data_IF_339148815991
#
_entry.id   IF_339148815991
#
_cell.length_a   1.000
_cell.length_b   1.000
_cell.length_c   1.000
_cell.angle_alpha   90.00
_cell.angle_beta   90.00
_cell.angle_gamma   90.00
#
_symmetry.space_group_name_H-M   'P 1'
#
loop_
_entity.id
_entity.type
_entity.pdbx_description
1 polymer ?
2 non-polymer ?
3 non-polymer ?
4 water ?
#
# COMPACT_ATOMS: atom_id res chain seq x y z
N UNK A 6 30.99 -9.87 15.53
CA UNK A 6 29.73 -9.34 15.03
C UNK A 6 29.47 -7.95 15.62
N UNK A 7 28.75 -7.13 14.89
CA UNK A 7 28.42 -5.79 15.33
C UNK A 7 27.50 -5.79 16.53
N UNK A 8 26.71 -6.85 16.69
CA UNK A 8 25.72 -6.88 17.75
C UNK A 8 26.40 -6.52 19.06
N UNK A 9 27.70 -6.78 19.13
CA UNK A 9 28.47 -6.39 20.28
C UNK A 9 28.58 -4.87 20.28
N UNK A 10 28.91 -4.32 19.11
CA UNK A 10 29.01 -2.87 18.95
C UNK A 10 27.69 -2.18 19.29
N UNK A 11 26.59 -2.79 18.87
CA UNK A 11 25.26 -2.25 19.14
C UNK A 11 24.99 -2.19 20.64
N UNK A 12 25.35 -3.24 21.35
CA UNK A 12 25.17 -3.31 22.79
C UNK A 12 26.00 -2.23 23.48
N UNK A 13 27.15 -1.91 22.90
CA UNK A 13 27.97 -0.83 23.43
C UNK A 13 27.24 0.49 23.26
N UNK A 14 26.75 0.76 22.06
CA UNK A 14 26.02 1.97 21.79
C UNK A 14 24.81 2.09 22.71
N UNK A 15 24.13 0.97 22.94
CA UNK A 15 22.99 0.94 23.85
C UNK A 15 23.41 1.33 25.27
N UNK A 16 24.52 0.80 25.74
CA UNK A 16 25.00 1.14 27.09
C UNK A 16 25.38 2.61 27.16
N UNK A 17 26.09 3.08 26.15
CA UNK A 17 26.48 4.49 26.07
C UNK A 17 25.24 5.37 26.16
N UNK A 18 24.25 5.08 25.33
CA UNK A 18 23.06 5.92 25.21
C UNK A 18 22.15 5.79 26.43
N UNK A 19 22.08 4.58 26.99
CA UNK A 19 21.27 4.33 28.18
C UNK A 19 21.79 5.13 29.37
N UNK A 20 23.11 5.31 29.43
CA UNK A 20 23.72 6.08 30.50
C UNK A 20 23.31 7.55 30.42
N UNK A 21 23.27 8.08 29.21
CA UNK A 21 22.78 9.43 28.98
C UNK A 21 21.33 9.54 29.41
N UNK A 22 20.56 8.50 29.11
CA UNK A 22 19.15 8.46 29.44
C UNK A 22 18.92 8.57 30.94
N UNK A 23 19.71 7.85 31.73
CA UNK A 23 19.60 7.92 33.19
C UNK A 23 19.98 9.32 33.68
N UNK A 24 20.94 9.95 33.02
CA UNK A 24 21.30 11.30 33.40
C UNK A 24 20.17 12.29 33.14
N UNK A 25 19.58 12.21 31.95
CA UNK A 25 18.48 13.09 31.59
C UNK A 25 17.25 12.81 32.46
N UNK A 26 17.06 11.56 32.86
CA UNK A 26 15.95 11.21 33.74
C UNK A 26 16.19 11.70 35.17
N UNK A 27 17.46 11.95 35.50
CA UNK A 27 17.84 12.40 36.83
C UNK A 27 17.88 13.94 36.88
N UNK A 28 17.70 14.56 35.72
CA UNK A 28 17.84 16.00 35.58
C UNK A 28 16.94 16.85 36.50
N UNK A 29 15.66 16.51 36.57
CA UNK A 29 14.74 17.32 37.37
C UNK A 29 15.19 17.33 38.84
N UNK A 30 15.66 16.20 39.33
CA UNK A 30 16.17 16.13 40.69
C UNK A 30 17.34 17.08 40.91
N UNK A 31 18.31 17.05 40.01
CA UNK A 31 19.49 17.92 40.13
C UNK A 31 19.10 19.40 40.04
N UNK A 32 18.20 19.72 39.12
CA UNK A 32 17.79 21.10 38.91
C UNK A 32 17.06 21.63 40.15
N UNK A 33 16.27 20.76 40.77
CA UNK A 33 15.55 21.09 41.99
C UNK A 33 16.46 21.37 43.16
N UNK A 34 17.62 20.70 43.20
CA UNK A 34 18.55 20.84 44.33
C UNK A 34 19.70 21.78 44.00
N UNK A 35 19.62 22.46 42.86
CA UNK A 35 20.74 23.26 42.39
C UNK A 35 20.75 24.69 42.94
N UNK A 36 21.93 25.29 42.94
CA UNK A 36 22.06 26.72 43.15
C UNK A 36 21.70 27.43 41.85
N UNK A 37 21.17 28.64 41.96
CA UNK A 37 20.73 29.36 40.77
C UNK A 37 21.85 29.50 39.74
N UNK A 38 23.07 29.70 40.24
CA UNK A 38 24.22 29.94 39.36
C UNK A 38 24.54 28.74 38.48
N UNK A 39 24.11 27.55 38.92
CA UNK A 39 24.38 26.32 38.20
C UNK A 39 23.38 26.05 37.07
N UNK A 40 22.19 26.63 37.16
CA UNK A 40 21.09 26.29 36.27
C UNK A 40 21.34 26.47 34.76
N UNK A 41 21.92 27.62 34.36
CA UNK A 41 22.25 27.77 32.94
C UNK A 41 23.07 26.60 32.42
N UNK A 42 24.09 26.20 33.18
CA UNK A 42 24.94 25.08 32.79
C UNK A 42 24.19 23.75 32.75
N UNK A 43 23.31 23.54 33.73
CA UNK A 43 22.49 22.33 33.77
C UNK A 43 21.60 22.22 32.52
N UNK A 45 22.06 23.67 29.45
CA UNK A 45 22.86 23.41 28.26
C UNK A 45 23.26 21.94 28.19
N UNK A 46 23.72 21.40 29.31
CA UNK A 46 24.11 20.01 29.38
C UNK A 46 22.95 19.09 28.97
N UNK A 47 21.77 19.34 29.54
CA UNK A 47 20.58 18.56 29.19
C UNK A 47 20.32 18.58 27.69
N UNK A 48 20.45 19.76 27.09
CA UNK A 48 20.20 19.92 25.66
C UNK A 48 21.15 19.04 24.84
N UNK A 49 22.44 19.15 25.13
CA UNK A 49 23.44 18.40 24.39
C UNK A 49 23.33 16.88 24.58
N UNK A 50 22.88 16.44 25.75
CA UNK A 50 22.70 15.02 25.96
C UNK A 50 21.49 14.46 25.23
N UNK A 51 20.45 15.25 25.07
CA UNK A 51 19.29 14.82 24.31
C UNK A 51 19.61 14.77 22.81
N UNK A 52 20.42 15.73 22.35
CA UNK A 52 20.91 15.70 20.99
C UNK A 52 21.74 14.46 20.78
N UNK A 53 22.72 14.27 21.66
CA UNK A 53 23.56 13.10 21.60
C UNK A 53 22.72 11.83 21.50
N UNK A 55 19.54 11.37 20.47
CA UNK A 55 18.89 11.28 19.17
C UNK A 55 19.90 10.90 18.09
N UNK A 56 21.08 11.52 18.15
CA UNK A 56 22.15 11.26 17.19
C UNK A 56 22.61 9.80 17.21
N UNK A 57 22.71 9.20 18.39
CA UNK A 57 23.09 7.79 18.47
C UNK A 57 22.05 6.88 17.85
N UNK A 58 20.80 7.32 17.84
CA UNK A 58 19.71 6.56 17.24
C UNK A 58 19.59 6.80 15.74
N UNK A 59 19.65 8.08 15.36
CA UNK A 59 19.28 8.51 14.01
C UNK A 59 20.29 9.46 13.37
N UNK A 60 21.52 9.46 13.87
CA UNK A 60 22.56 10.32 13.32
C UNK A 60 22.97 9.88 11.92
N UNK A 61 23.47 10.83 11.14
CA UNK A 61 23.92 10.50 9.78
C UNK A 61 25.37 10.87 9.50
N UNK A 62 26.06 9.94 8.83
CA UNK A 62 27.46 10.12 8.46
C UNK A 62 27.57 11.10 7.29
N UNK A 63 28.81 11.50 6.94
CA UNK A 63 29.00 12.39 5.80
C UNK A 63 28.53 11.77 4.49
N UNK A 64 28.02 12.58 3.57
CA UNK A 64 27.67 12.11 2.25
C UNK A 64 26.26 11.59 2.10
N UNK A 65 25.46 11.70 3.16
CA UNK A 65 24.07 11.26 3.12
C UNK A 65 23.12 12.35 3.61
N UNK A 66 22.06 12.59 2.84
CA UNK A 66 21.12 13.66 3.15
C UNK A 66 19.97 13.14 4.02
N UNK A 67 19.83 11.84 4.12
CA UNK A 67 18.90 11.24 5.05
C UNK A 67 19.69 10.18 5.79
N UNK A 68 19.44 9.99 7.08
CA UNK A 68 20.13 8.99 7.88
C UNK A 68 19.84 7.59 7.34
N UNK A 69 20.81 6.70 7.48
CA UNK A 69 20.56 5.29 7.23
C UNK A 69 19.71 4.76 8.38
N UNK A 70 18.80 3.85 8.08
CA UNK A 70 17.97 3.21 9.09
C UNK A 70 18.75 2.16 9.88
N UNK A 71 19.98 1.85 9.44
CA UNK A 71 20.79 0.77 10.01
C UNK A 71 20.86 0.77 11.53
N UNK A 72 21.44 1.84 12.09
CA UNK A 72 21.69 1.92 13.52
C UNK A 72 20.40 1.80 14.31
N UNK A 73 19.38 2.55 13.88
CA UNK A 73 18.09 2.49 14.57
C UNK A 73 17.54 1.08 14.57
N UNK A 74 17.58 0.43 13.41
CA UNK A 74 17.05 -0.93 13.31
C UNK A 74 17.83 -1.89 14.21
N UNK A 75 19.16 -1.81 14.18
CA UNK A 75 19.98 -2.67 15.02
C UNK A 75 19.62 -2.56 16.51
N UNK A 76 19.49 -1.33 16.98
CA UNK A 76 19.09 -1.08 18.37
C UNK A 76 17.71 -1.66 18.66
N UNK A 78 16.27 -4.14 17.48
CA UNK A 78 16.21 -5.60 17.47
C UNK A 78 16.67 -6.19 18.80
N UNK A 79 17.01 -5.32 19.74
CA UNK A 79 17.55 -5.75 21.02
C UNK A 79 16.62 -5.40 22.19
N UNK A 80 16.40 -6.37 23.05
CA UNK A 80 15.48 -6.22 24.18
C UNK A 80 15.64 -4.87 24.88
N UNK A 81 16.82 -4.60 25.41
CA UNK A 81 17.06 -3.35 26.13
C UNK A 81 16.96 -2.13 25.21
N UNK A 82 17.25 -2.33 23.92
CA UNK A 82 17.17 -1.27 22.94
C UNK A 82 15.78 -0.66 22.84
N UNK A 83 14.78 -1.52 22.70
CA UNK A 83 13.38 -1.07 22.62
C UNK A 83 12.92 -0.37 23.89
N UNK A 84 13.26 -0.93 25.05
CA UNK A 84 12.89 -0.30 26.31
C UNK A 84 13.55 1.05 26.46
N UNK A 86 14.48 3.13 23.92
CA UNK A 86 13.83 4.08 23.00
C UNK A 86 12.49 4.57 23.58
N UNK A 87 11.74 3.66 24.19
CA UNK A 87 10.47 4.00 24.82
C UNK A 87 10.65 5.14 25.83
N UNK A 88 11.76 5.12 26.56
CA UNK A 88 12.00 6.10 27.61
C UNK A 88 12.73 7.35 27.11
N UNK A 89 13.35 7.26 25.96
CA UNK A 89 13.97 8.42 25.33
C UNK A 89 12.90 9.29 24.68
N UNK A 90 11.89 8.65 24.09
CA UNK A 90 10.85 9.35 23.35
C UNK A 90 10.29 10.62 24.01
N UNK A 91 9.87 10.53 25.29
CA UNK A 91 9.28 11.71 25.93
C UNK A 91 10.23 12.91 26.01
N UNK A 92 11.55 12.68 25.91
CA UNK A 92 12.51 13.78 25.97
C UNK A 92 12.76 14.46 24.63
N UNK A 93 12.39 13.78 23.54
CA UNK A 93 12.65 14.32 22.20
C UNK A 93 11.64 15.38 21.80
N UNK A 94 12.05 16.26 20.89
CA UNK A 94 11.11 17.20 20.28
C UNK A 94 10.09 16.42 19.45
N UNK A 95 8.97 17.06 19.12
CA UNK A 95 7.93 16.39 18.35
C UNK A 95 8.48 15.90 17.02
N UNK A 96 9.32 16.72 16.39
CA UNK A 96 9.89 16.40 15.09
C UNK A 96 10.82 15.19 15.15
N UNK A 97 11.67 15.14 16.17
CA UNK A 97 12.56 14.01 16.36
C UNK A 97 11.76 12.73 16.64
N UNK A 98 10.73 12.86 17.46
CA UNK A 98 9.92 11.72 17.87
C UNK A 98 9.13 11.13 16.70
N UNK A 99 8.59 12.01 15.86
CA UNK A 99 7.86 11.58 14.67
C UNK A 99 8.78 10.85 13.69
N UNK A 100 10.03 11.30 13.61
CA UNK A 100 10.99 10.59 12.77
C UNK A 100 11.13 9.15 13.27
N UNK A 101 11.33 9.00 14.57
CA UNK A 101 11.46 7.68 15.17
C UNK A 101 10.25 6.80 14.87
N UNK A 102 9.05 7.38 14.97
CA UNK A 102 7.83 6.63 14.70
C UNK A 102 7.71 6.22 13.23
N UNK A 104 10.25 5.84 11.15
CA UNK A 104 11.29 4.87 10.91
C UNK A 104 10.85 3.48 11.41
N UNK A 105 10.17 3.47 12.55
CA UNK A 105 9.64 2.23 13.11
C UNK A 105 8.64 1.59 12.14
N UNK A 106 7.75 2.42 11.60
CA UNK A 106 6.71 1.96 10.67
C UNK A 106 7.33 1.40 9.39
N UNK A 107 8.31 2.12 8.84
CA UNK A 107 8.98 1.74 7.62
C UNK A 107 9.68 0.37 7.74
N UNK A 108 10.06 -0.01 8.94
CA UNK A 108 10.81 -1.24 9.15
C UNK A 108 10.06 -2.25 9.99
N UNK A 109 8.74 -2.07 10.09
CA UNK A 109 7.96 -2.74 11.11
C UNK A 109 7.91 -4.28 11.02
N UNK A 110 7.69 -4.81 9.81
CA UNK A 110 7.67 -6.29 9.72
C UNK A 110 8.96 -6.95 10.21
N UNK A 111 10.12 -6.38 9.91
CA UNK A 111 11.40 -6.94 10.37
C UNK A 111 11.55 -6.80 11.88
N UNK A 112 11.12 -5.67 12.42
CA UNK A 112 11.23 -5.43 13.86
C UNK A 112 10.31 -6.41 14.59
N UNK A 113 9.13 -6.63 14.04
CA UNK A 113 8.21 -7.61 14.57
C UNK A 113 8.84 -9.02 14.62
N UNK A 114 9.43 -9.45 13.50
CA UNK A 114 10.11 -10.74 13.47
C UNK A 114 11.14 -10.83 14.60
N UNK A 115 11.96 -9.79 14.74
CA UNK A 115 13.04 -9.80 15.72
C UNK A 115 12.54 -9.65 17.16
N UNK A 116 11.24 -9.42 17.34
CA UNK A 116 10.66 -9.29 18.67
C UNK A 116 9.88 -10.53 19.06
N UNK A 117 10.01 -11.59 18.26
CA UNK A 117 9.20 -12.80 18.45
C UNK A 117 9.50 -13.55 19.76
N UNK A 118 10.75 -13.51 20.20
CA UNK A 118 11.11 -14.17 21.46
C UNK A 118 10.90 -13.23 22.67
N UNK A 119 11.30 -11.98 22.54
CA UNK A 119 11.24 -11.02 23.65
C UNK A 119 9.86 -10.42 23.90
N UNK A 120 9.14 -10.13 22.82
CA UNK A 120 7.82 -9.50 22.88
C UNK A 120 7.78 -8.24 23.77
N UNK A 121 8.78 -7.38 23.61
CA UNK A 121 8.82 -6.12 24.36
C UNK A 121 8.42 -4.90 23.52
N UNK A 122 8.06 -5.10 22.25
CA UNK A 122 7.64 -3.99 21.39
C UNK A 122 6.49 -3.17 21.98
N UNK A 123 5.57 -3.82 22.71
CA UNK A 123 4.46 -3.08 23.31
C UNK A 123 4.89 -1.96 24.28
N UNK A 124 6.13 -1.97 24.75
CA UNK A 124 6.58 -0.92 25.65
C UNK A 124 6.60 0.44 24.94
N UNK A 125 6.52 0.41 23.61
CA UNK A 125 6.55 1.64 22.81
C UNK A 125 5.16 2.22 22.57
N UNK A 126 4.14 1.47 22.92
CA UNK A 126 2.77 1.85 22.57
C UNK A 126 2.38 3.15 23.27
N UNK A 127 2.65 3.23 24.57
CA UNK A 127 2.30 4.39 25.37
C UNK A 127 2.94 5.69 24.85
N UNK A 128 4.28 5.70 24.69
CA UNK A 128 4.87 6.95 24.22
C UNK A 128 4.45 7.29 22.79
N UNK A 129 4.26 6.29 21.92
CA UNK A 129 3.81 6.58 20.56
C UNK A 129 2.39 7.16 20.57
N UNK A 130 1.54 6.62 21.43
CA UNK A 130 0.18 7.13 21.58
C UNK A 130 0.16 8.58 22.04
N UNK A 131 0.99 8.92 23.02
CA UNK A 131 1.08 10.31 23.48
C UNK A 131 1.50 11.20 22.31
N UNK A 132 2.49 10.74 21.55
CA UNK A 132 2.98 11.47 20.38
C UNK A 132 1.88 11.71 19.36
N UNK A 133 1.06 10.70 19.09
CA UNK A 133 0.06 10.77 18.04
C UNK A 133 -0.93 11.91 18.23
N UNK A 134 -1.19 12.26 19.48
CA UNK A 134 -2.11 13.35 19.78
C UNK A 134 -1.51 14.71 19.43
N UNK A 135 -0.20 14.77 19.28
CA UNK A 135 0.49 16.01 18.93
C UNK A 135 0.74 16.13 17.44
N UNK A 136 0.30 15.13 16.67
CA UNK A 136 0.56 15.12 15.23
C UNK A 136 -0.66 15.52 14.40
N UNK A 137 -0.44 16.31 13.36
CA UNK A 137 -1.52 16.75 12.48
C UNK A 137 -2.05 15.62 11.61
N UNK A 138 -2.99 15.92 10.72
CA UNK A 138 -3.57 14.91 9.85
C UNK A 138 -2.62 14.43 8.75
N UNK A 139 -1.82 15.34 8.17
CA UNK A 139 -0.88 14.94 7.12
C UNK A 139 0.05 13.85 7.64
N UNK A 140 0.43 13.96 8.90
CA UNK A 140 1.33 13.02 9.53
C UNK A 140 0.65 11.68 9.75
N UNK A 141 -0.55 11.70 10.31
CA UNK A 141 -1.31 10.50 10.56
C UNK A 141 -1.51 9.72 9.27
N UNK A 142 -1.86 10.45 8.22
CA UNK A 142 -2.07 9.86 6.90
C UNK A 142 -0.78 9.27 6.34
N UNK A 143 0.34 9.97 6.53
CA UNK A 143 1.62 9.50 6.01
C UNK A 143 2.08 8.21 6.69
N UNK A 144 1.80 8.10 7.99
CA UNK A 144 2.19 6.92 8.74
C UNK A 144 1.39 5.70 8.30
N UNK A 145 0.09 5.88 8.13
CA UNK A 145 -0.77 4.80 7.66
C UNK A 145 -0.39 4.40 6.25
N UNK A 146 -0.04 5.39 5.44
CA UNK A 146 0.42 5.14 4.08
C UNK A 146 1.66 4.27 4.06
N UNK A 147 2.55 4.50 5.02
CA UNK A 147 3.78 3.72 5.11
C UNK A 147 3.50 2.29 5.53
N UNK A 148 2.56 2.10 6.46
CA UNK A 148 2.17 0.77 6.91
C UNK A 148 1.56 -0.08 5.79
N UNK A 150 2.48 0.24 2.65
CA UNK A 150 3.43 0.24 1.55
C UNK A 150 4.59 -0.71 1.80
N UNK A 151 4.31 -1.79 2.54
CA UNK A 151 5.34 -2.78 2.86
C UNK A 151 5.13 -4.06 2.05
N UNK A 152 6.19 -4.90 1.93
CA UNK A 152 6.08 -6.18 1.22
C UNK A 152 4.82 -6.94 1.62
N UNK A 153 4.10 -7.43 0.61
CA UNK A 153 2.87 -8.17 0.84
C UNK A 153 1.62 -7.34 0.65
N UNK A 154 1.81 -6.02 0.54
CA UNK A 154 0.73 -5.07 0.32
C UNK A 154 -0.18 -5.48 -0.86
N UNK A 155 -1.50 -5.24 -0.72
CA UNK A 155 -2.12 -4.53 0.39
C UNK A 155 -2.43 -5.40 1.60
N UNK A 156 -1.87 -6.61 1.66
CA UNK A 156 -2.10 -7.49 2.78
C UNK A 156 -1.15 -7.05 3.93
N UNK A 157 -1.68 -6.99 5.14
CA UNK A 157 -0.93 -6.51 6.29
C UNK A 157 -0.88 -7.59 7.36
N UNK A 158 -0.68 -8.82 6.91
CA UNK A 158 -0.79 -10.00 7.77
C UNK A 158 0.15 -9.97 8.98
N UNK A 159 1.43 -9.71 8.73
CA UNK A 159 2.42 -9.66 9.80
C UNK A 159 2.08 -8.62 10.87
N UNK A 160 1.60 -7.46 10.43
CA UNK A 160 1.21 -6.40 11.36
C UNK A 160 -0.03 -6.76 12.16
N UNK A 161 -1.12 -7.10 11.47
CA UNK A 161 -2.39 -7.40 12.13
C UNK A 161 -2.27 -8.57 13.10
N UNK A 162 -1.34 -9.47 12.82
CA UNK A 162 -1.17 -10.66 13.66
C UNK A 162 -0.25 -10.39 14.84
N UNK A 163 0.25 -9.17 14.92
CA UNK A 163 1.15 -8.76 15.99
C UNK A 163 0.45 -7.81 16.96
N UNK A 164 0.56 -8.09 18.26
CA UNK A 164 -0.11 -7.27 19.26
C UNK A 164 0.25 -5.78 19.14
N UNK A 165 1.53 -5.48 19.01
CA UNK A 165 1.95 -4.08 18.90
C UNK A 165 1.49 -3.48 17.58
N UNK A 166 1.70 -4.22 16.50
CA UNK A 166 1.33 -3.77 15.17
C UNK A 166 -0.14 -3.44 15.05
N UNK A 167 -0.99 -4.39 15.44
CA UNK A 167 -2.43 -4.16 15.42
C UNK A 167 -2.80 -2.95 16.28
N UNK A 168 -2.35 -2.96 17.54
CA UNK A 168 -2.64 -1.86 18.48
C UNK A 168 -2.27 -0.50 17.91
N UNK A 169 -1.07 -0.42 17.34
CA UNK A 169 -0.58 0.80 16.74
C UNK A 169 -1.47 1.23 15.57
N UNK A 170 -1.89 0.27 14.76
CA UNK A 170 -2.76 0.56 13.64
C UNK A 170 -4.07 1.15 14.14
N UNK A 171 -4.58 0.57 15.22
CA UNK A 171 -5.86 1.00 15.77
C UNK A 171 -5.75 2.40 16.39
N UNK A 172 -4.62 2.68 17.01
CA UNK A 172 -4.39 4.01 17.59
C UNK A 172 -4.32 5.07 16.49
N UNK A 173 -3.68 4.72 15.38
CA UNK A 173 -3.56 5.65 14.25
C UNK A 173 -4.94 5.94 13.65
N UNK A 174 -5.71 4.89 13.39
CA UNK A 174 -7.04 5.07 12.85
C UNK A 174 -7.86 5.97 13.78
N UNK A 175 -7.78 5.70 15.07
CA UNK A 175 -8.54 6.44 16.07
C UNK A 175 -8.21 7.93 16.04
N UNK A 176 -6.92 8.26 15.99
CA UNK A 176 -6.48 9.65 15.95
C UNK A 176 -6.89 10.32 14.64
N UNK A 177 -6.85 9.56 13.55
CA UNK A 177 -7.28 10.07 12.26
C UNK A 177 -8.74 10.45 12.31
N UNK A 178 -9.54 9.61 12.98
CA UNK A 178 -10.96 9.87 13.17
C UNK A 178 -11.18 11.20 13.88
N UNK A 179 -10.52 11.38 15.03
CA UNK A 179 -10.57 12.63 15.77
C UNK A 179 -10.37 13.80 14.83
N UNK A 180 -9.24 13.81 14.12
CA UNK A 180 -8.85 14.95 13.29
C UNK A 180 -9.84 15.27 12.17
N UNK A 181 -10.49 14.25 11.63
CA UNK A 181 -11.43 14.45 10.54
C UNK A 181 -12.77 14.96 11.06
N UNK A 182 -13.15 14.52 12.25
CA UNK A 182 -14.36 14.99 12.89
C UNK A 182 -14.21 16.41 13.38
N UNK A 183 -13.04 16.98 13.11
CA UNK A 183 -12.69 18.35 13.51
C UNK A 183 -13.91 19.22 13.83
N UNK A 192 -8.36 14.56 4.10
CA UNK A 192 -9.61 14.85 3.40
C UNK A 192 -10.07 13.61 2.72
N UNK A 193 -10.12 13.68 1.41
CA UNK A 193 -10.38 12.50 0.60
C UNK A 193 -9.21 11.52 0.61
N UNK A 194 -8.00 12.08 0.72
CA UNK A 194 -6.78 11.29 0.77
C UNK A 194 -6.84 10.37 1.98
N UNK A 195 -7.30 10.91 3.09
CA UNK A 195 -7.47 10.13 4.31
C UNK A 195 -8.51 9.04 4.08
N UNK A 196 -9.56 9.39 3.34
CA UNK A 196 -10.64 8.46 3.02
C UNK A 196 -10.13 7.26 2.22
N UNK A 197 -9.15 7.49 1.36
CA UNK A 197 -8.61 6.41 0.55
C UNK A 197 -7.89 5.36 1.40
N UNK A 198 -7.07 5.81 2.35
CA UNK A 198 -6.35 4.88 3.21
C UNK A 198 -7.30 4.20 4.20
N UNK A 200 -10.40 3.32 3.53
CA UNK A 200 -11.03 2.25 2.76
C UNK A 200 -10.11 1.05 2.69
N UNK A 202 -7.83 0.24 4.75
CA UNK A 202 -7.67 -0.33 6.08
C UNK A 202 -8.85 -1.21 6.45
N UNK A 203 -10.07 -0.74 6.17
CA UNK A 203 -11.26 -1.51 6.46
C UNK A 203 -11.32 -2.76 5.60
N UNK A 204 -10.92 -2.63 4.34
CA UNK A 204 -10.84 -3.79 3.45
C UNK A 204 -9.93 -4.85 4.07
N UNK A 205 -8.78 -4.42 4.57
CA UNK A 205 -7.80 -5.37 5.08
C UNK A 205 -8.25 -5.99 6.40
N UNK A 206 -8.85 -5.18 7.26
CA UNK A 206 -9.41 -5.70 8.52
C UNK A 206 -10.55 -6.68 8.22
N UNK A 207 -11.30 -6.40 7.16
CA UNK A 207 -12.40 -7.27 6.73
C UNK A 207 -11.89 -8.62 6.21
N UNK A 208 -10.77 -8.60 5.50
CA UNK A 208 -10.20 -9.79 4.88
C UNK A 208 -9.60 -10.75 5.92
N UNK A 209 -8.69 -10.23 6.73
CA UNK A 209 -7.95 -11.04 7.70
C UNK A 209 -8.88 -11.95 8.51
N UNK A 210 -8.59 -13.25 8.53
CA UNK A 210 -9.38 -14.18 9.34
C UNK A 210 -9.32 -13.82 10.83
N UNK A 211 -10.47 -13.91 11.49
CA UNK A 211 -10.52 -13.40 12.90
C UNK A 211 -9.58 -14.15 13.72
N UNK A 212 -9.34 -15.44 13.45
CA UNK A 212 -8.44 -16.30 14.22
C UNK A 212 -6.99 -15.82 14.13
N UNK A 213 -6.67 -15.09 13.08
CA UNK A 213 -5.31 -14.60 12.87
C UNK A 213 -5.04 -13.31 13.65
N UNK A 214 -6.08 -12.52 13.89
CA UNK A 214 -5.92 -11.24 14.56
C UNK A 214 -5.28 -11.37 15.93
N UNK A 215 -4.32 -10.49 16.21
CA UNK A 215 -3.74 -10.39 17.54
C UNK A 215 -4.78 -9.82 18.50
N UNK A 216 -4.55 -9.99 19.79
CA UNK A 216 -5.38 -9.39 20.82
C UNK A 216 -4.89 -7.98 21.14
N UNK A 217 -5.65 -6.95 20.74
CA UNK A 217 -5.22 -5.56 20.86
C UNK A 217 -4.96 -5.16 22.31
N UNK A 218 -3.91 -4.37 22.52
CA UNK A 218 -3.57 -3.89 23.86
C UNK A 218 -4.69 -2.99 24.38
N UNK A 219 -5.16 -2.09 23.53
CA UNK A 219 -6.31 -1.26 23.86
C UNK A 219 -7.19 -1.08 22.62
N UNK A 220 -8.49 -0.88 22.84
CA UNK A 220 -9.42 -0.69 21.74
C UNK A 220 -10.10 0.67 21.84
N UNK A 221 -9.68 1.62 20.99
CA UNK A 221 -10.26 2.96 21.00
C UNK A 221 -11.77 2.92 20.90
N UNK A 222 -12.46 3.76 21.66
CA UNK A 222 -13.92 3.73 21.73
C UNK A 222 -14.57 4.36 20.51
N UNK A 223 -13.85 5.22 19.81
CA UNK A 223 -14.41 5.89 18.64
C UNK A 223 -14.26 5.09 17.34
N UNK A 224 -13.79 3.84 17.45
CA UNK A 224 -13.57 3.03 16.27
C UNK A 224 -14.85 2.76 15.49
N UNK A 225 -15.91 2.36 16.19
CA UNK A 225 -17.20 2.10 15.54
C UNK A 225 -17.65 3.32 14.74
N UNK A 226 -17.54 4.50 15.34
CA UNK A 226 -17.88 5.74 14.66
C UNK A 226 -17.04 5.93 13.41
N UNK A 227 -15.76 5.58 13.51
CA UNK A 227 -14.84 5.73 12.40
C UNK A 227 -15.25 4.87 11.20
N UNK A 228 -15.50 3.59 11.46
CA UNK A 228 -15.81 2.64 10.39
C UNK A 228 -17.16 2.91 9.72
N UNK A 229 -18.08 3.52 10.46
CA UNK A 229 -19.40 3.83 9.92
C UNK A 229 -19.35 4.73 8.69
N UNK A 230 -18.37 5.61 8.67
CA UNK A 230 -18.20 6.58 7.61
C UNK A 230 -17.93 5.93 6.27
N UNK A 231 -17.14 4.85 6.28
CA UNK A 231 -16.81 4.11 5.07
C UNK A 231 -17.42 2.75 4.84
N UNK A 232 -18.25 2.25 5.73
CA UNK A 232 -18.72 0.91 5.54
C UNK A 232 -20.12 0.67 5.99
N UNK A 233 -20.79 -0.22 5.28
CA UNK A 233 -22.22 -0.37 5.56
C UNK A 233 -22.47 -1.15 6.84
N UNK A 234 -23.75 -1.36 7.15
CA UNK A 234 -24.14 -1.97 8.42
C UNK A 234 -23.70 -3.42 8.54
N UNK A 235 -23.87 -4.17 7.47
CA UNK A 235 -23.56 -5.58 7.47
C UNK A 235 -22.11 -5.81 7.78
N UNK A 236 -21.26 -5.06 7.14
CA UNK A 236 -19.82 -5.17 7.35
C UNK A 236 -19.41 -4.58 8.70
N UNK A 237 -20.08 -3.51 9.11
CA UNK A 237 -19.82 -2.88 10.39
C UNK A 237 -19.91 -3.91 11.51
N UNK A 238 -20.94 -4.76 11.44
CA UNK A 238 -21.15 -5.81 12.42
C UNK A 238 -19.97 -6.77 12.42
N UNK A 239 -19.50 -7.10 11.21
CA UNK A 239 -18.34 -7.98 11.06
C UNK A 239 -17.15 -7.45 11.85
N UNK A 240 -16.79 -6.20 11.60
CA UNK A 240 -15.68 -5.57 12.28
C UNK A 240 -15.86 -5.60 13.80
N UNK A 241 -17.03 -5.16 14.26
CA UNK A 241 -17.34 -5.15 15.69
C UNK A 241 -17.10 -6.51 16.34
N UNK A 242 -17.66 -7.56 15.76
CA UNK A 242 -17.44 -8.90 16.28
C UNK A 242 -15.96 -9.24 16.23
N UNK A 243 -15.39 -9.10 15.04
CA UNK A 243 -13.99 -9.46 14.79
C UNK A 243 -13.04 -8.85 15.81
N UNK A 244 -13.20 -7.55 16.05
CA UNK A 244 -12.26 -6.82 16.88
C UNK A 244 -12.76 -6.59 18.30
N UNK A 245 -13.80 -7.31 18.70
CA UNK A 245 -14.44 -7.07 19.99
C UNK A 245 -14.56 -5.57 20.25
N UNK A 246 -15.26 -4.89 19.34
CA UNK A 246 -15.30 -3.43 19.33
C UNK A 246 -16.36 -2.86 20.28
N UNK A 247 -16.15 -1.62 20.70
CA UNK A 247 -17.07 -0.93 21.58
C UNK A 247 -17.86 0.15 20.84
N UNK B 6 -1.40 15.12 -37.33
CA UNK B 6 -1.86 16.31 -36.61
C UNK B 6 -2.37 15.96 -35.22
N UNK B 7 -3.29 14.99 -35.16
CA UNK B 7 -3.84 14.52 -33.90
C UNK B 7 -2.75 13.88 -33.05
N UNK B 8 -1.82 13.20 -33.71
CA UNK B 8 -0.73 12.51 -33.03
C UNK B 8 0.23 13.51 -32.40
N UNK B 9 0.35 14.67 -33.03
CA UNK B 9 1.20 15.74 -32.52
C UNK B 9 0.74 16.12 -31.12
N UNK B 10 -0.57 16.31 -30.98
CA UNK B 10 -1.15 16.69 -29.71
C UNK B 10 -0.94 15.62 -28.65
N UNK B 11 -1.19 14.37 -29.04
CA UNK B 11 -1.01 13.24 -28.12
C UNK B 11 0.38 13.28 -27.50
N UNK B 12 1.41 13.43 -28.33
CA UNK B 12 2.79 13.47 -27.86
C UNK B 12 3.03 14.60 -26.85
N UNK B 13 2.42 15.74 -27.10
CA UNK B 13 2.54 16.89 -26.21
C UNK B 13 1.92 16.58 -24.85
N UNK B 14 0.73 16.01 -24.87
CA UNK B 14 0.05 15.60 -23.65
C UNK B 14 0.90 14.61 -22.86
N UNK B 15 1.60 13.73 -23.59
CA UNK B 15 2.46 12.75 -22.94
C UNK B 15 3.62 13.42 -22.21
N UNK B 16 4.27 14.36 -22.88
CA UNK B 16 5.37 15.09 -22.27
C UNK B 16 4.94 15.86 -21.00
N UNK B 17 3.86 16.61 -21.08
CA UNK B 17 3.36 17.37 -19.94
C UNK B 17 3.04 16.44 -18.78
N UNK B 18 2.25 15.41 -19.05
CA UNK B 18 1.85 14.48 -18.01
C UNK B 18 3.05 13.75 -17.41
N UNK B 19 4.04 13.43 -18.24
CA UNK B 19 5.24 12.71 -17.80
C UNK B 19 6.05 13.53 -16.80
N UNK B 20 6.13 14.84 -17.05
CA UNK B 20 6.84 15.75 -16.17
C UNK B 20 6.18 15.75 -14.79
N UNK B 21 4.85 15.73 -14.79
CA UNK B 21 4.09 15.62 -13.55
C UNK B 21 4.39 14.29 -12.85
N UNK B 22 4.48 13.23 -13.63
CA UNK B 22 4.81 11.92 -13.09
C UNK B 22 6.13 11.97 -12.33
N UNK B 23 7.14 12.59 -12.94
CA UNK B 23 8.43 12.68 -12.30
C UNK B 23 8.34 13.45 -10.96
N UNK B 24 7.54 14.51 -10.96
CA UNK B 24 7.35 15.27 -9.73
C UNK B 24 6.72 14.41 -8.64
N UNK B 25 5.70 13.63 -8.99
CA UNK B 25 5.02 12.79 -8.02
C UNK B 25 5.88 11.61 -7.56
N UNK B 26 6.63 11.02 -8.47
CA UNK B 26 7.57 9.96 -8.09
C UNK B 26 8.67 10.50 -7.16
N UNK B 27 8.95 11.80 -7.25
CA UNK B 27 9.98 12.44 -6.42
C UNK B 27 9.41 12.92 -5.09
N UNK B 28 8.09 12.85 -4.94
CA UNK B 28 7.41 13.38 -3.75
C UNK B 28 7.92 12.82 -2.42
N UNK B 29 8.03 11.49 -2.31
CA UNK B 29 8.41 10.88 -1.04
C UNK B 29 9.76 11.41 -0.57
N UNK B 30 10.67 11.60 -1.52
CA UNK B 30 12.00 12.11 -1.24
C UNK B 30 11.91 13.48 -0.59
N UNK B 31 11.15 14.37 -1.23
CA UNK B 31 10.98 15.74 -0.74
C UNK B 31 10.30 15.77 0.62
N UNK B 32 9.34 14.87 0.82
CA UNK B 32 8.57 14.84 2.07
C UNK B 32 9.46 14.48 3.25
N UNK B 33 10.37 13.53 3.05
CA UNK B 33 11.26 13.11 4.11
C UNK B 33 12.21 14.24 4.52
N UNK B 34 12.42 15.18 3.61
CA UNK B 34 13.37 16.27 3.83
C UNK B 34 12.67 17.58 4.17
N UNK B 35 11.36 17.53 4.39
CA UNK B 35 10.55 18.73 4.59
C UNK B 35 10.43 19.16 6.05
N UNK B 36 10.06 20.42 6.25
CA UNK B 36 9.69 20.91 7.58
C UNK B 36 8.22 20.62 7.85
N UNK B 37 7.86 20.47 9.12
CA UNK B 37 6.48 20.20 9.50
C UNK B 37 5.50 21.18 8.84
N UNK B 38 5.88 22.45 8.82
CA UNK B 38 5.01 23.50 8.29
C UNK B 38 4.71 23.38 6.79
N UNK B 39 5.57 22.64 6.08
CA UNK B 39 5.44 22.52 4.63
C UNK B 39 4.52 21.38 4.18
N UNK B 40 4.30 20.41 5.07
CA UNK B 40 3.73 19.13 4.68
C UNK B 40 2.27 19.16 4.19
N UNK B 41 1.41 19.95 4.85
CA UNK B 41 0.05 20.04 4.34
C UNK B 41 0.00 20.47 2.87
N UNK B 42 0.75 21.51 2.50
CA UNK B 42 0.75 21.96 1.11
C UNK B 42 1.44 20.95 0.19
N UNK B 43 2.48 20.30 0.71
CA UNK B 43 3.16 19.23 -0.03
C UNK B 43 2.18 18.16 -0.46
N UNK B 45 -1.05 18.29 -0.41
CA UNK B 45 -2.14 18.89 -1.18
C UNK B 45 -1.72 19.07 -2.63
N UNK B 46 -0.48 19.47 -2.83
CA UNK B 46 0.09 19.66 -4.15
C UNK B 46 0.20 18.33 -4.88
N UNK B 47 0.53 17.28 -4.12
CA UNK B 47 0.61 15.93 -4.66
C UNK B 47 -0.75 15.45 -5.17
N UNK B 48 -1.80 15.74 -4.42
CA UNK B 48 -3.14 15.33 -4.78
C UNK B 48 -3.61 15.99 -6.06
N UNK B 49 -3.29 17.28 -6.20
CA UNK B 49 -3.68 18.05 -7.38
C UNK B 49 -2.97 17.55 -8.63
N UNK B 50 -1.69 17.26 -8.50
CA UNK B 50 -0.91 16.77 -9.64
C UNK B 50 -1.41 15.40 -10.11
N UNK B 51 -1.78 14.55 -9.17
CA UNK B 51 -2.30 13.23 -9.47
C UNK B 51 -3.61 13.33 -10.24
N UNK B 52 -4.53 14.16 -9.78
CA UNK B 52 -5.80 14.33 -10.46
C UNK B 52 -5.59 14.96 -11.83
N UNK B 53 -4.61 15.85 -11.93
CA UNK B 53 -4.24 16.42 -13.23
C UNK B 53 -3.77 15.34 -14.20
N UNK B 55 -4.57 12.12 -14.15
CA UNK B 55 -5.76 11.35 -14.49
C UNK B 55 -6.58 12.03 -15.58
N UNK B 56 -6.91 13.31 -15.36
CA UNK B 56 -7.69 14.06 -16.33
C UNK B 56 -6.96 14.15 -17.67
N UNK B 57 -5.64 14.30 -17.63
CA UNK B 57 -4.83 14.31 -18.85
C UNK B 57 -4.92 12.98 -19.60
N UNK B 58 -5.01 11.89 -18.85
CA UNK B 58 -5.11 10.56 -19.45
C UNK B 58 -6.44 10.32 -20.17
N UNK B 59 -7.50 10.81 -19.57
CA UNK B 59 -8.81 10.60 -20.14
C UNK B 59 -9.18 11.68 -21.14
N UNK B 60 -8.64 12.86 -20.94
CA UNK B 60 -8.98 14.00 -21.76
C UNK B 60 -10.38 14.55 -21.60
N UNK B 61 -10.70 14.97 -20.39
CA UNK B 61 -12.00 15.53 -20.14
C UNK B 61 -12.45 16.72 -20.99
N UNK B 62 -13.61 16.60 -21.58
CA UNK B 62 -14.16 17.67 -22.41
C UNK B 62 -15.26 18.44 -21.70
N UNK B 63 -15.23 19.78 -21.81
CA UNK B 63 -16.26 20.65 -21.25
C UNK B 63 -17.63 20.39 -21.88
N UNK B 64 -18.64 20.14 -21.06
CA UNK B 64 -19.98 19.89 -21.55
C UNK B 64 -20.20 18.46 -21.95
N UNK B 65 -19.28 17.58 -21.57
CA UNK B 65 -19.36 16.18 -21.93
C UNK B 65 -19.32 15.44 -20.62
N UNK B 66 -20.27 14.55 -20.39
CA UNK B 66 -20.23 13.90 -19.12
C UNK B 66 -19.05 12.99 -18.76
N UNK B 67 -18.63 12.13 -19.66
CA UNK B 67 -17.54 11.25 -19.39
C UNK B 67 -16.76 11.39 -20.64
N UNK B 68 -15.43 11.42 -20.61
CA UNK B 68 -14.73 11.55 -21.88
C UNK B 68 -14.94 10.30 -22.72
N UNK B 69 -14.77 10.39 -24.02
CA UNK B 69 -14.78 9.20 -24.86
C UNK B 69 -13.44 8.51 -24.69
N UNK B 70 -13.35 7.26 -25.11
CA UNK B 70 -12.16 6.45 -24.92
C UNK B 70 -11.00 6.87 -25.81
N UNK B 71 -11.32 7.47 -26.96
CA UNK B 71 -10.31 7.74 -27.99
C UNK B 71 -9.06 8.46 -27.48
N UNK B 72 -9.23 9.40 -26.55
CA UNK B 72 -8.11 10.18 -26.06
C UNK B 72 -7.10 9.30 -25.31
N UNK B 73 -7.59 8.50 -24.37
CA UNK B 73 -6.76 7.56 -23.62
C UNK B 73 -6.16 6.50 -24.54
N UNK B 74 -6.94 6.06 -25.53
CA UNK B 74 -6.50 5.01 -26.44
C UNK B 74 -5.31 5.47 -27.28
N UNK B 75 -5.36 6.72 -27.74
CA UNK B 75 -4.28 7.26 -28.54
C UNK B 75 -2.98 7.33 -27.73
N UNK B 76 -3.09 7.65 -26.45
CA UNK B 76 -1.93 7.66 -25.57
C UNK B 76 -1.36 6.24 -25.44
N UNK B 78 -1.38 4.02 -27.50
CA UNK B 78 -0.78 3.56 -28.75
C UNK B 78 0.67 4.02 -28.89
N UNK B 79 1.11 4.89 -27.98
CA UNK B 79 2.48 5.41 -28.00
C UNK B 79 3.35 4.65 -27.00
N UNK B 80 4.54 4.25 -27.44
CA UNK B 80 5.45 3.48 -26.58
C UNK B 80 5.61 4.15 -25.21
N UNK B 81 5.89 5.44 -25.20
CA UNK B 81 6.09 6.16 -23.94
C UNK B 81 4.78 6.29 -23.18
N UNK B 82 3.68 6.41 -23.92
CA UNK B 82 2.37 6.52 -23.29
C UNK B 82 2.08 5.33 -22.40
N UNK B 83 2.40 4.14 -22.89
CA UNK B 83 2.13 2.92 -22.16
C UNK B 83 3.00 2.79 -20.91
N UNK B 84 4.28 3.10 -21.06
CA UNK B 84 5.20 3.02 -19.93
C UNK B 84 4.86 4.08 -18.90
N UNK B 86 1.77 5.36 -18.32
CA UNK B 86 0.57 4.91 -17.62
C UNK B 86 0.91 3.86 -16.56
N UNK B 87 1.75 2.90 -16.92
CA UNK B 87 2.16 1.89 -15.95
C UNK B 87 2.68 2.52 -14.67
N UNK B 88 3.42 3.61 -14.81
CA UNK B 88 4.02 4.28 -13.65
C UNK B 88 3.08 5.25 -12.94
N UNK B 89 2.03 5.71 -13.63
CA UNK B 89 1.02 6.56 -12.98
C UNK B 89 0.09 5.72 -12.09
N UNK B 90 -0.26 4.54 -12.57
CA UNK B 90 -1.25 3.69 -11.92
C UNK B 90 -1.16 3.59 -10.40
N UNK B 91 0.03 3.32 -9.85
CA UNK B 91 0.18 3.17 -8.40
C UNK B 91 -0.25 4.41 -7.62
N UNK B 92 -0.21 5.57 -8.25
CA UNK B 92 -0.54 6.83 -7.56
C UNK B 92 -2.03 7.17 -7.62
N UNK B 93 -2.74 6.59 -8.58
CA UNK B 93 -4.16 6.87 -8.75
C UNK B 93 -4.99 6.28 -7.62
N UNK B 94 -6.14 6.89 -7.35
CA UNK B 94 -7.09 6.27 -6.44
C UNK B 94 -7.56 4.96 -7.07
N UNK B 95 -8.05 4.06 -6.24
CA UNK B 95 -8.56 2.79 -6.71
C UNK B 95 -9.63 3.03 -7.77
N UNK B 96 -10.52 3.97 -7.48
CA UNK B 96 -11.60 4.34 -8.40
C UNK B 96 -11.03 4.82 -9.73
N UNK B 97 -10.02 5.69 -9.65
CA UNK B 97 -9.39 6.18 -10.88
C UNK B 97 -8.68 5.03 -11.64
N UNK B 98 -7.93 4.21 -10.90
CA UNK B 98 -7.18 3.09 -11.47
C UNK B 98 -8.11 2.09 -12.13
N UNK B 99 -9.21 1.77 -11.46
CA UNK B 99 -10.19 0.84 -12.00
C UNK B 99 -10.78 1.35 -13.32
N UNK B 100 -10.96 2.66 -13.43
CA UNK B 100 -11.46 3.26 -14.67
C UNK B 100 -10.46 3.04 -15.80
N UNK B 101 -9.19 3.34 -15.53
CA UNK B 101 -8.11 3.11 -16.49
C UNK B 101 -8.09 1.66 -16.95
N UNK B 102 -8.28 0.74 -16.01
CA UNK B 102 -8.24 -0.69 -16.33
C UNK B 102 -9.45 -1.12 -17.17
N UNK B 104 -11.37 0.75 -19.08
CA UNK B 104 -11.18 1.36 -20.40
C UNK B 104 -10.16 0.60 -21.23
N UNK B 105 -9.07 0.17 -20.59
CA UNK B 105 -8.03 -0.60 -21.26
C UNK B 105 -8.60 -1.92 -21.77
N UNK B 106 -9.36 -2.59 -20.92
CA UNK B 106 -9.97 -3.86 -21.29
C UNK B 106 -10.94 -3.69 -22.46
N UNK B 107 -11.74 -2.62 -22.41
CA UNK B 107 -12.72 -2.36 -23.47
C UNK B 107 -12.03 -2.22 -24.83
N UNK B 108 -10.80 -1.74 -24.82
CA UNK B 108 -10.10 -1.42 -26.07
C UNK B 108 -8.88 -2.30 -26.36
N UNK B 109 -8.74 -3.41 -25.64
CA UNK B 109 -7.51 -4.21 -25.66
C UNK B 109 -7.15 -4.84 -27.01
N UNK B 110 -8.15 -5.37 -27.74
CA UNK B 110 -7.77 -5.90 -29.05
C UNK B 110 -7.12 -4.83 -29.93
N UNK B 111 -7.68 -3.62 -29.93
CA UNK B 111 -7.11 -2.56 -30.75
C UNK B 111 -5.73 -2.14 -30.21
N UNK B 112 -5.62 -2.05 -28.89
CA UNK B 112 -4.34 -1.69 -28.27
C UNK B 112 -3.29 -2.76 -28.55
N UNK B 113 -3.73 -4.02 -28.56
CA UNK B 113 -2.85 -5.13 -28.88
C UNK B 113 -2.28 -4.97 -30.29
N UNK B 114 -3.11 -4.57 -31.24
CA UNK B 114 -2.66 -4.33 -32.60
C UNK B 114 -1.66 -3.20 -32.68
N UNK B 115 -1.88 -2.15 -31.94
CA UNK B 115 -0.99 -1.01 -32.00
C UNK B 115 0.31 -1.24 -31.22
N UNK B 116 0.42 -2.38 -30.56
CA UNK B 116 1.60 -2.70 -29.75
C UNK B 116 2.47 -3.77 -30.41
N UNK B 117 2.08 -4.18 -31.62
CA UNK B 117 2.74 -5.30 -32.29
C UNK B 117 4.24 -5.11 -32.54
N UNK B 118 4.68 -3.88 -32.80
CA UNK B 118 6.11 -3.62 -32.99
C UNK B 118 6.84 -3.33 -31.68
N UNK B 119 6.26 -2.48 -30.83
CA UNK B 119 6.90 -2.09 -29.58
C UNK B 119 6.89 -3.20 -28.53
N UNK B 120 5.73 -3.82 -28.35
CA UNK B 120 5.57 -4.89 -27.38
C UNK B 120 5.93 -4.45 -25.97
N UNK B 121 5.37 -3.32 -25.52
CA UNK B 121 5.62 -2.85 -24.17
C UNK B 121 4.37 -2.93 -23.29
N UNK B 122 3.30 -3.50 -23.83
CA UNK B 122 2.08 -3.68 -23.05
C UNK B 122 2.32 -4.39 -21.70
N UNK B 123 3.22 -5.39 -21.69
CA UNK B 123 3.52 -6.11 -20.43
C UNK B 123 3.97 -5.23 -19.25
N UNK B 124 4.48 -4.02 -19.51
CA UNK B 124 4.87 -3.15 -18.39
C UNK B 124 3.67 -2.78 -17.54
N UNK B 125 2.46 -3.07 -18.04
CA UNK B 125 1.22 -2.74 -17.34
C UNK B 125 0.74 -3.83 -16.39
N UNK B 126 1.27 -5.03 -16.52
CA UNK B 126 0.73 -6.17 -15.77
C UNK B 126 0.90 -6.01 -14.27
N UNK B 127 2.09 -5.61 -13.84
CA UNK B 127 2.38 -5.50 -12.42
C UNK B 127 1.49 -4.46 -11.70
N UNK B 128 1.41 -3.24 -12.24
CA UNK B 128 0.52 -2.29 -11.54
C UNK B 128 -0.94 -2.75 -11.52
N UNK B 129 -1.43 -3.28 -12.64
CA UNK B 129 -2.80 -3.82 -12.70
C UNK B 129 -3.00 -4.97 -11.72
N UNK B 130 -2.00 -5.84 -11.57
CA UNK B 130 -2.14 -6.98 -10.66
C UNK B 130 -2.29 -6.50 -9.20
N UNK B 131 -1.57 -5.44 -8.85
CA UNK B 131 -1.73 -4.86 -7.52
C UNK B 131 -3.15 -4.31 -7.36
N UNK B 132 -3.62 -3.61 -8.37
CA UNK B 132 -4.95 -3.02 -8.35
C UNK B 132 -6.02 -4.07 -8.07
N UNK B 133 -5.88 -5.24 -8.67
CA UNK B 133 -6.89 -6.28 -8.53
C UNK B 133 -7.17 -6.64 -7.06
N UNK B 134 -6.16 -6.50 -6.21
CA UNK B 134 -6.33 -6.80 -4.78
C UNK B 134 -7.17 -5.77 -4.04
N UNK B 135 -7.43 -4.64 -4.68
CA UNK B 135 -8.23 -3.58 -4.07
C UNK B 135 -9.67 -3.59 -4.61
N UNK B 136 -9.97 -4.54 -5.48
CA UNK B 136 -11.27 -4.58 -6.16
C UNK B 136 -12.15 -5.75 -5.69
N UNK B 137 -13.47 -5.51 -5.64
CA UNK B 137 -14.46 -6.50 -5.21
C UNK B 137 -14.80 -7.49 -6.31
N UNK B 138 -15.46 -8.57 -5.93
CA UNK B 138 -15.86 -9.62 -6.88
C UNK B 138 -16.68 -9.08 -8.05
N UNK B 139 -17.64 -8.22 -7.76
CA UNK B 139 -18.49 -7.68 -8.81
C UNK B 139 -17.64 -7.01 -9.88
N UNK B 140 -16.64 -6.25 -9.43
CA UNK B 140 -15.73 -5.57 -10.35
C UNK B 140 -14.87 -6.53 -11.15
N UNK B 141 -14.38 -7.58 -10.50
CA UNK B 141 -13.57 -8.60 -11.17
C UNK B 141 -14.38 -9.33 -12.24
N UNK B 142 -15.64 -9.62 -11.93
CA UNK B 142 -16.53 -10.28 -12.90
C UNK B 142 -16.80 -9.40 -14.12
N UNK B 143 -17.11 -8.12 -13.87
CA UNK B 143 -17.36 -7.17 -14.94
C UNK B 143 -16.17 -7.06 -15.86
N UNK B 144 -14.97 -6.99 -15.26
CA UNK B 144 -13.74 -6.93 -16.03
C UNK B 144 -13.61 -8.15 -16.95
N UNK B 145 -13.76 -9.33 -16.37
CA UNK B 145 -13.68 -10.56 -17.15
C UNK B 145 -14.68 -10.52 -18.29
N UNK B 146 -15.93 -10.24 -17.92
CA UNK B 146 -17.03 -10.10 -18.86
C UNK B 146 -16.65 -9.23 -20.06
N UNK B 147 -15.96 -8.14 -19.78
CA UNK B 147 -15.55 -7.21 -20.81
C UNK B 147 -14.61 -7.87 -21.82
N UNK B 148 -13.89 -8.89 -21.38
CA UNK B 148 -12.91 -9.55 -22.24
C UNK B 148 -13.50 -10.69 -23.07
N UNK B 150 -15.73 -13.08 -25.75
CA UNK B 150 -16.18 -13.06 -27.14
C UNK B 150 -17.65 -12.67 -27.22
N UNK B 151 -17.98 -11.79 -28.16
CA UNK B 151 -19.37 -11.44 -28.44
C UNK B 151 -19.66 -11.63 -29.91
N UNK B 152 -20.94 -11.70 -30.29
CA UNK B 152 -21.27 -11.81 -31.71
C UNK B 152 -20.56 -10.71 -32.50
N UNK B 153 -19.85 -11.10 -33.54
CA UNK B 153 -19.12 -10.16 -34.38
C UNK B 153 -17.84 -9.62 -33.76
N UNK B 154 -17.54 -10.02 -32.53
CA UNK B 154 -16.37 -9.50 -31.83
C UNK B 154 -15.67 -10.56 -30.97
N UNK B 155 -14.71 -11.27 -31.54
CA UNK B 155 -13.95 -12.30 -30.82
C UNK B 155 -12.88 -11.68 -29.94
N UNK B 156 -13.32 -10.86 -28.99
CA UNK B 156 -12.46 -10.14 -28.05
C UNK B 156 -11.49 -11.08 -27.32
N UNK B 157 -12.04 -12.15 -26.75
CA UNK B 157 -11.23 -13.07 -25.95
C UNK B 157 -10.22 -13.83 -26.81
N UNK B 158 -10.68 -14.34 -27.94
CA UNK B 158 -9.80 -15.04 -28.85
C UNK B 158 -8.55 -14.21 -29.16
N UNK B 159 -8.74 -12.92 -29.42
CA UNK B 159 -7.61 -12.04 -29.71
C UNK B 159 -6.71 -11.86 -28.49
N UNK B 160 -7.33 -11.65 -27.34
CA UNK B 160 -6.62 -11.44 -26.08
C UNK B 160 -5.72 -12.64 -25.72
N UNK B 161 -6.22 -13.85 -25.96
CA UNK B 161 -5.51 -15.07 -25.62
C UNK B 161 -4.23 -15.26 -26.44
N UNK B 162 -4.16 -14.61 -27.60
CA UNK B 162 -2.97 -14.73 -28.45
C UNK B 162 -1.88 -13.68 -28.14
N UNK B 163 -2.12 -12.85 -27.12
CA UNK B 163 -1.19 -11.77 -26.76
C UNK B 163 -0.59 -12.03 -25.37
N UNK B 164 0.71 -11.81 -25.23
CA UNK B 164 1.37 -12.04 -23.95
C UNK B 164 0.73 -11.25 -22.81
N UNK B 165 0.56 -9.95 -22.99
CA UNK B 165 -0.05 -9.13 -21.95
C UNK B 165 -1.51 -9.53 -21.76
N UNK B 166 -2.24 -9.64 -22.86
CA UNK B 166 -3.64 -10.03 -22.82
C UNK B 166 -3.87 -11.31 -22.04
N UNK B 167 -3.21 -12.39 -22.45
CA UNK B 167 -3.34 -13.67 -21.77
C UNK B 167 -2.97 -13.54 -20.28
N UNK B 168 -1.87 -12.85 -20.00
CA UNK B 168 -1.41 -12.68 -18.63
C UNK B 168 -2.43 -11.94 -17.77
N UNK B 169 -3.00 -10.86 -18.32
CA UNK B 169 -4.05 -10.13 -17.63
C UNK B 169 -5.24 -11.04 -17.34
N UNK B 170 -5.67 -11.81 -18.33
CA UNK B 170 -6.77 -12.75 -18.14
C UNK B 170 -6.51 -13.68 -16.96
N UNK B 171 -5.32 -14.27 -16.94
CA UNK B 171 -4.94 -15.21 -15.87
C UNK B 171 -4.99 -14.60 -14.46
N UNK B 172 -4.47 -13.39 -14.28
CA UNK B 172 -4.51 -12.77 -12.95
C UNK B 172 -5.93 -12.39 -12.53
N UNK B 173 -6.78 -12.07 -13.50
CA UNK B 173 -8.18 -11.81 -13.20
C UNK B 173 -8.84 -13.09 -12.71
N UNK B 174 -8.61 -14.17 -13.44
CA UNK B 174 -9.17 -15.47 -13.06
C UNK B 174 -8.74 -15.84 -11.65
N UNK B 175 -7.45 -15.71 -11.38
CA UNK B 175 -6.89 -16.06 -10.08
C UNK B 175 -7.47 -15.21 -8.95
N UNK B 176 -7.66 -13.92 -9.21
CA UNK B 176 -8.28 -13.06 -8.21
C UNK B 176 -9.73 -13.49 -7.98
N UNK B 177 -10.41 -13.85 -9.06
CA UNK B 177 -11.76 -14.36 -8.97
C UNK B 177 -11.83 -15.59 -8.06
N UNK B 178 -10.94 -16.53 -8.31
CA UNK B 178 -10.85 -17.73 -7.46
C UNK B 178 -10.56 -17.31 -6.01
N UNK B 179 -9.61 -16.41 -5.81
CA UNK B 179 -9.33 -15.89 -4.47
C UNK B 179 -10.60 -15.49 -3.74
N UNK B 180 -11.38 -14.62 -4.38
CA UNK B 180 -12.54 -14.00 -3.78
C UNK B 180 -13.69 -14.95 -3.46
N UNK B 181 -13.96 -15.84 -4.39
CA UNK B 181 -14.99 -16.85 -4.21
C UNK B 181 -14.58 -17.81 -3.11
N UNK B 182 -13.28 -18.08 -3.07
CA UNK B 182 -12.72 -19.14 -2.25
C UNK B 182 -12.89 -18.81 -0.78
N UNK B 183 -13.62 -17.72 -0.55
CA UNK B 183 -13.96 -17.23 0.78
C UNK B 183 -15.20 -16.34 0.75
N UNK B 184 -16.39 -16.91 0.52
CA UNK B 184 -17.60 -16.10 0.47
C UNK B 184 -17.48 -14.97 -0.55
N UNK B 190 -26.39 -15.08 -6.56
CA UNK B 190 -26.81 -14.07 -7.52
C UNK B 190 -25.63 -13.63 -8.38
N UNK B 191 -24.75 -12.82 -7.80
CA UNK B 191 -23.53 -12.39 -8.49
C UNK B 191 -22.57 -13.56 -8.64
N UNK B 192 -22.76 -14.58 -7.82
CA UNK B 192 -22.01 -15.81 -7.97
C UNK B 192 -22.42 -16.52 -9.25
N UNK B 193 -23.65 -16.27 -9.69
CA UNK B 193 -24.13 -16.80 -10.96
C UNK B 193 -23.56 -16.02 -12.14
N UNK B 194 -23.31 -14.73 -11.94
CA UNK B 194 -22.60 -13.95 -12.94
C UNK B 194 -21.20 -14.51 -13.11
N UNK B 195 -20.54 -14.76 -11.98
CA UNK B 195 -19.20 -15.33 -12.00
C UNK B 195 -19.19 -16.69 -12.71
N UNK B 196 -20.07 -17.59 -12.28
CA UNK B 196 -20.09 -18.93 -12.86
C UNK B 196 -20.31 -18.88 -14.37
N UNK B 197 -21.22 -18.03 -14.80
CA UNK B 197 -21.54 -17.95 -16.22
C UNK B 197 -20.33 -17.49 -17.03
N UNK B 198 -19.67 -16.44 -16.54
CA UNK B 198 -18.46 -15.94 -17.19
C UNK B 198 -17.37 -17.01 -17.20
N UNK B 200 -17.89 -20.36 -17.32
CA UNK B 200 -18.23 -21.32 -18.37
C UNK B 200 -17.83 -20.80 -19.74
N UNK B 202 -15.46 -18.54 -20.38
CA UNK B 202 -14.00 -18.50 -20.44
C UNK B 202 -13.39 -19.87 -20.70
N UNK B 203 -13.84 -20.88 -19.96
CA UNK B 203 -13.27 -22.21 -20.09
C UNK B 203 -13.58 -22.83 -21.46
N UNK B 204 -14.78 -22.60 -21.97
CA UNK B 204 -15.17 -23.09 -23.29
C UNK B 204 -14.20 -22.58 -24.37
N UNK B 205 -13.92 -21.27 -24.37
CA UNK B 205 -12.97 -20.70 -25.32
C UNK B 205 -11.54 -21.18 -25.08
N UNK B 206 -11.16 -21.33 -23.81
CA UNK B 206 -9.83 -21.85 -23.48
C UNK B 206 -9.63 -23.29 -23.97
N UNK B 207 -10.66 -24.13 -23.85
CA UNK B 207 -10.61 -25.50 -24.37
C UNK B 207 -10.61 -25.52 -25.88
N UNK B 208 -11.37 -24.62 -26.50
CA UNK B 208 -11.47 -24.51 -27.98
C UNK B 208 -10.26 -24.03 -28.76
N UNK B 209 -9.57 -23.04 -28.20
CA UNK B 209 -8.49 -22.42 -28.95
C UNK B 209 -7.31 -23.38 -29.15
N UNK B 210 -6.76 -23.41 -30.38
CA UNK B 210 -5.59 -24.22 -30.72
C UNK B 210 -4.44 -23.89 -29.76
N UNK B 211 -3.70 -24.87 -29.35
CA UNK B 211 -2.62 -24.66 -28.40
C UNK B 211 -1.64 -23.67 -29.00
N UNK B 212 -1.38 -23.78 -30.28
CA UNK B 212 -0.40 -22.96 -30.99
C UNK B 212 -0.76 -21.47 -31.01
N UNK B 213 -2.04 -21.15 -30.79
CA UNK B 213 -2.47 -19.76 -30.80
C UNK B 213 -2.17 -19.05 -29.48
N UNK B 214 -2.17 -19.80 -28.37
CA UNK B 214 -1.98 -19.21 -27.05
C UNK B 214 -0.60 -18.59 -26.87
N UNK B 215 -0.56 -17.39 -26.31
CA UNK B 215 0.69 -16.73 -25.98
C UNK B 215 1.36 -17.42 -24.79
N UNK B 216 2.58 -17.02 -24.51
CA UNK B 216 3.30 -17.47 -23.33
C UNK B 216 3.06 -16.45 -22.21
N UNK B 217 2.43 -16.89 -21.11
CA UNK B 217 2.09 -16.03 -19.99
C UNK B 217 3.33 -15.53 -19.23
N UNK B 218 3.25 -14.31 -18.70
CA UNK B 218 4.35 -13.76 -17.90
C UNK B 218 4.43 -14.47 -16.56
N UNK B 219 3.29 -14.68 -15.93
CA UNK B 219 3.21 -15.45 -14.70
C UNK B 219 1.98 -16.35 -14.72
N UNK B 220 2.07 -17.48 -14.03
CA UNK B 220 0.97 -18.42 -13.97
C UNK B 220 0.54 -18.65 -12.53
N UNK B 221 -0.50 -17.92 -12.09
CA UNK B 221 -1.00 -18.02 -10.71
C UNK B 221 -1.23 -19.48 -10.32
N UNK B 222 -1.02 -19.78 -9.04
CA UNK B 222 -1.00 -21.17 -8.59
C UNK B 222 -2.35 -21.68 -8.10
N UNK B 223 -3.40 -20.89 -8.25
CA UNK B 223 -4.72 -21.35 -7.84
C UNK B 223 -5.66 -21.61 -9.00
N UNK B 224 -5.10 -21.67 -10.21
CA UNK B 224 -5.91 -21.80 -11.41
C UNK B 224 -6.50 -23.21 -11.57
N UNK B 225 -5.72 -24.23 -11.23
CA UNK B 225 -6.23 -25.60 -11.29
C UNK B 225 -7.49 -25.72 -10.43
N UNK B 226 -7.42 -25.22 -9.21
CA UNK B 226 -8.57 -25.21 -8.31
C UNK B 226 -9.78 -24.52 -8.96
N UNK B 227 -9.54 -23.36 -9.56
CA UNK B 227 -10.59 -22.61 -10.27
C UNK B 227 -11.25 -23.46 -11.36
N UNK B 228 -10.46 -23.91 -12.32
CA UNK B 228 -11.00 -24.63 -13.48
C UNK B 228 -11.67 -25.96 -13.11
N UNK B 229 -11.14 -26.61 -12.08
CA UNK B 229 -11.64 -27.91 -11.63
C UNK B 229 -13.11 -27.82 -11.24
N UNK B 230 -13.54 -26.61 -10.88
CA UNK B 230 -14.92 -26.39 -10.47
C UNK B 230 -15.88 -26.46 -11.65
N UNK B 231 -15.35 -26.36 -12.86
CA UNK B 231 -16.21 -26.15 -14.02
C UNK B 231 -16.12 -27.24 -15.09
N UNK B 232 -15.06 -28.04 -15.06
CA UNK B 232 -14.88 -29.11 -16.04
C UNK B 232 -14.45 -30.43 -15.41
N UNK B 233 -14.53 -31.50 -16.20
CA UNK B 233 -14.16 -32.84 -15.74
C UNK B 233 -12.65 -33.05 -15.79
N UNK B 234 -12.20 -34.20 -15.29
CA UNK B 234 -10.77 -34.50 -15.24
C UNK B 234 -10.05 -34.41 -16.59
N UNK B 235 -10.64 -34.95 -17.64
CA UNK B 235 -10.01 -34.90 -18.94
C UNK B 235 -9.80 -33.51 -19.48
N UNK B 236 -10.83 -32.69 -19.43
CA UNK B 236 -10.69 -31.31 -19.85
C UNK B 236 -9.71 -30.56 -18.94
N UNK B 237 -9.76 -30.77 -17.63
CA UNK B 237 -8.83 -30.15 -16.69
C UNK B 237 -7.40 -30.49 -17.08
N UNK B 238 -7.15 -31.76 -17.41
CA UNK B 238 -5.85 -32.18 -17.92
C UNK B 238 -5.46 -31.44 -19.18
N UNK B 239 -6.45 -31.20 -20.05
CA UNK B 239 -6.20 -30.46 -21.29
C UNK B 239 -5.79 -29.01 -21.00
N UNK B 240 -6.50 -28.37 -20.08
CA UNK B 240 -6.21 -27.00 -19.72
C UNK B 240 -4.85 -26.90 -19.01
N UNK B 241 -4.56 -27.86 -18.14
CA UNK B 241 -3.28 -27.88 -17.45
C UNK B 241 -2.17 -27.94 -18.48
N UNK B 242 -2.35 -28.78 -19.49
CA UNK B 242 -1.35 -28.94 -20.53
C UNK B 242 -1.22 -27.70 -21.41
N UNK B 243 -2.35 -27.15 -21.85
CA UNK B 243 -2.33 -25.99 -22.74
C UNK B 243 -1.77 -24.75 -22.07
N UNK B 244 -2.13 -24.53 -20.82
CA UNK B 244 -1.67 -23.37 -20.08
C UNK B 244 -0.49 -23.63 -19.18
N UNK B 245 0.01 -24.84 -19.20
CA UNK B 245 1.12 -25.22 -18.33
C UNK B 245 0.82 -24.79 -16.89
N UNK B 246 -0.34 -25.21 -16.38
CA UNK B 246 -0.74 -24.81 -15.03
C UNK B 246 0.09 -25.54 -13.99
N UNK B 247 0.34 -24.87 -12.87
CA UNK B 247 1.07 -25.47 -11.76
C UNK B 247 0.21 -25.48 -10.51
N UNK B 248 0.44 -26.47 -9.66
CA UNK B 248 -0.31 -26.61 -8.42
C UNK B 248 0.56 -27.28 -7.36
#
# INVERSE_FOLDING_TARGET
GPQDPDKRRKTLVIIEKTYSLLLDVEDYERRYLLSLEEERPALXDDRKHKICSXYDNLRGKLPGQERPSDDHFVQIXCIRKGKRXVARILPFLSTEQAADILXTTARNLPFLIKKDAQDEVLPCLLSPFSLLLYHLPSVSITSLLRQLXNLPGSPHLTAVLQNKFGLSLLLILLSRGEDLQSSDPATESTQNNQWTEVXFXATRELLRIPQAALAKPISIPTNLVSLFSRYVDRQKLNLLETKLQLVQ
GPQDPDKRRKTLVIIEKTYSLLLDVEDYERRYLLSLEEERPALXDDRKHKICSXYDNLRGKLPGQERPSDDHFVQIXCIRKGKRXVARILPFLSTEQAADILXTTARNLPFLIKKDAQDEVLPCLLSPFSLLLYHLPSVSITSLLRQLXNLPGSPHLTAVLQNKFGLSLLLILLSRGEDLQSSDPATESTQNNQWTEVXFXATRELLRIPQAALAKPISIPTNLVSLFSRYVDRQKLNLLETKLQLVQ
#
